data_IF_633917723344
#
_entry.id   IF_633917723344
#
_cell.length_a   1.000
_cell.length_b   1.000
_cell.length_c   1.000
_cell.angle_alpha   90.00
_cell.angle_beta   90.00
_cell.angle_gamma   90.00
#
_symmetry.space_group_name_H-M   'P 1'
#
loop_
_entity.id
_entity.type
_entity.pdbx_description
1 polymer ?
2 water ?
#
# COMPACT_ATOMS: atom_id res chain seq x y z
N UNK A 6 29.73 12.53 -21.94
CA UNK A 6 29.67 13.97 -22.04
C UNK A 6 28.87 14.50 -20.87
N UNK A 7 29.27 15.69 -20.38
CA UNK A 7 28.73 16.28 -19.14
C UNK A 7 27.24 16.59 -19.24
N UNK A 8 26.79 17.15 -20.38
CA UNK A 8 25.38 17.40 -20.57
C UNK A 8 24.58 16.09 -20.62
N UNK A 9 25.20 15.01 -21.09
CA UNK A 9 24.55 13.70 -21.01
C UNK A 9 24.50 13.14 -19.58
N UNK A 10 25.50 13.42 -18.75
CA UNK A 10 25.49 12.93 -17.37
C UNK A 10 24.46 13.66 -16.50
N UNK A 11 24.25 14.95 -16.73
CA UNK A 11 23.16 15.67 -16.07
C UNK A 11 21.80 15.05 -16.42
N UNK A 12 21.57 14.77 -17.71
CA UNK A 12 20.36 14.11 -18.16
C UNK A 12 20.23 12.72 -17.51
N UNK A 13 21.30 11.92 -17.58
CA UNK A 13 21.24 10.55 -17.05
C UNK A 13 20.90 10.56 -15.57
N UNK A 14 21.43 11.53 -14.82
CA UNK A 14 21.17 11.58 -13.39
C UNK A 14 19.75 12.05 -13.11
N UNK A 15 19.32 13.14 -13.76
CA UNK A 15 17.93 13.61 -13.62
C UNK A 15 16.92 12.51 -13.92
N UNK A 16 17.21 11.63 -14.89
CA UNK A 16 16.26 10.56 -15.20
C UNK A 16 16.26 9.49 -14.09
N UNK A 17 17.41 9.16 -13.52
CA UNK A 17 17.38 8.26 -12.38
C UNK A 17 16.74 8.92 -11.15
N UNK A 18 16.94 10.23 -10.98
CA UNK A 18 16.26 10.89 -9.87
C UNK A 18 14.75 10.80 -10.02
N UNK A 19 14.25 10.85 -11.26
CA UNK A 19 12.80 10.67 -11.47
C UNK A 19 12.35 9.29 -11.03
N UNK A 20 13.15 8.24 -11.34
CA UNK A 20 12.79 6.90 -10.89
C UNK A 20 12.83 6.82 -9.37
N UNK A 21 13.84 7.43 -8.77
CA UNK A 21 13.92 7.48 -7.32
C UNK A 21 12.72 8.20 -6.71
N UNK A 22 12.35 9.34 -7.29
CA UNK A 22 11.22 10.11 -6.74
C UNK A 22 9.91 9.41 -7.02
N UNK A 23 9.86 8.58 -8.07
CA UNK A 23 8.65 7.82 -8.34
C UNK A 23 8.43 6.77 -7.27
N UNK A 24 9.50 6.13 -6.80
CA UNK A 24 9.38 5.18 -5.70
C UNK A 24 8.97 5.90 -4.43
N UNK A 25 9.58 7.05 -4.16
CA UNK A 25 9.26 7.82 -2.97
C UNK A 25 7.81 8.29 -2.97
N UNK A 26 7.31 8.74 -4.13
CA UNK A 26 5.95 9.23 -4.18
C UNK A 26 4.93 8.15 -3.76
N UNK A 27 5.16 6.92 -4.21
CA UNK A 27 4.29 5.81 -3.84
C UNK A 27 4.50 5.44 -2.39
N UNK A 28 5.76 5.38 -1.95
CA UNK A 28 6.02 5.08 -0.54
C UNK A 28 5.24 6.05 0.35
N UNK A 29 5.32 7.34 0.04
CA UNK A 29 4.68 8.37 0.85
C UNK A 29 3.17 8.23 0.79
N UNK A 30 2.61 8.14 -0.42
CA UNK A 30 1.14 8.22 -0.48
C UNK A 30 0.47 6.90 -0.19
N UNK A 31 1.01 5.74 -0.63
CA UNK A 31 0.44 4.45 -0.21
C UNK A 31 0.59 4.29 1.31
N UNK A 32 1.71 4.75 1.89
CA UNK A 32 1.88 4.67 3.32
C UNK A 32 0.89 5.54 4.08
N UNK A 33 0.61 6.75 3.57
CA UNK A 33 -0.39 7.59 4.22
C UNK A 33 -1.77 6.95 4.13
N UNK A 34 -2.14 6.47 2.93
CA UNK A 34 -3.41 5.76 2.75
C UNK A 34 -3.50 4.55 3.66
N UNK A 35 -2.38 3.89 3.90
CA UNK A 35 -2.38 2.73 4.77
C UNK A 35 -2.72 3.12 6.20
N UNK A 36 -2.10 4.21 6.70
CA UNK A 36 -2.38 4.67 8.05
C UNK A 36 -3.83 5.13 8.19
N UNK A 37 -4.35 5.83 7.16
CA UNK A 37 -5.71 6.36 7.23
C UNK A 37 -6.72 5.22 7.18
N UNK A 38 -6.50 4.23 6.31
CA UNK A 38 -7.42 3.10 6.26
C UNK A 38 -7.39 2.30 7.57
N UNK A 39 -6.23 2.18 8.21
CA UNK A 39 -6.19 1.50 9.50
C UNK A 39 -6.99 2.27 10.55
N UNK A 40 -6.88 3.62 10.54
CA UNK A 40 -7.64 4.43 11.49
C UNK A 40 -9.11 4.39 11.17
N UNK A 41 -9.47 4.35 9.89
CA UNK A 41 -10.87 4.16 9.51
C UNK A 41 -11.41 2.83 10.04
N UNK A 42 -10.59 1.78 9.99
CA UNK A 42 -11.02 0.49 10.50
C UNK A 42 -11.20 0.55 12.00
N UNK A 43 -10.27 1.20 12.73
CA UNK A 43 -10.40 1.29 14.17
C UNK A 43 -11.66 2.08 14.55
N UNK A 44 -11.96 3.16 13.80
CA UNK A 44 -13.17 3.92 14.10
C UNK A 44 -14.43 3.13 13.78
N UNK A 45 -14.39 2.26 12.75
CA UNK A 45 -15.52 1.37 12.49
C UNK A 45 -15.74 0.40 13.65
N UNK A 46 -14.65 -0.17 14.16
CA UNK A 46 -14.72 -1.09 15.28
C UNK A 46 -15.22 -0.37 16.53
N UNK A 47 -14.76 0.87 16.75
CA UNK A 47 -15.23 1.61 17.93
C UNK A 47 -16.70 1.98 17.83
N UNK A 48 -17.20 2.17 16.61
CA UNK A 48 -18.63 2.34 16.44
C UNK A 48 -19.38 1.04 16.67
N UNK A 49 -18.79 -0.11 16.31
CA UNK A 49 -19.41 -1.38 16.63
C UNK A 49 -19.53 -1.57 18.14
N UNK A 50 -18.51 -1.14 18.90
CA UNK A 50 -18.56 -1.24 20.36
C UNK A 50 -19.75 -0.49 20.92
N UNK A 51 -19.98 0.75 20.44
CA UNK A 51 -21.12 1.51 20.95
C UNK A 51 -22.43 0.84 20.55
N UNK A 52 -22.49 0.24 19.37
CA UNK A 52 -23.70 -0.46 18.98
C UNK A 52 -23.95 -1.68 19.85
N UNK A 53 -22.87 -2.37 20.28
CA UNK A 53 -23.01 -3.47 21.22
C UNK A 53 -23.60 -2.98 22.53
N UNK A 54 -23.15 -1.81 23.00
CA UNK A 54 -23.67 -1.26 24.25
C UNK A 54 -25.16 -0.99 24.15
N UNK A 55 -25.61 -0.52 22.98
CA UNK A 55 -27.02 -0.30 22.74
C UNK A 55 -27.81 -1.61 22.79
N UNK A 56 -27.28 -2.65 22.14
CA UNK A 56 -27.91 -3.96 22.21
C UNK A 56 -28.06 -4.40 23.66
N UNK A 57 -27.00 -4.25 24.47
CA UNK A 57 -27.07 -4.74 25.85
C UNK A 57 -28.10 -3.96 26.67
N UNK A 58 -28.16 -2.62 26.49
CA UNK A 58 -29.07 -1.81 27.30
C UNK A 58 -30.52 -2.03 26.88
N UNK A 59 -30.76 -2.15 25.58
CA UNK A 59 -32.11 -2.44 25.13
C UNK A 59 -32.57 -3.78 25.70
N UNK A 60 -31.68 -4.79 25.71
CA UNK A 60 -32.04 -6.07 26.29
C UNK A 60 -32.28 -5.97 27.79
N UNK A 61 -31.45 -5.21 28.48
CA UNK A 61 -31.60 -5.11 29.92
C UNK A 61 -32.85 -4.34 30.27
N UNK A 62 -33.13 -3.26 29.53
CA UNK A 62 -34.36 -2.51 29.76
C UNK A 62 -35.57 -3.38 29.38
N UNK A 63 -35.49 -4.13 28.29
CA UNK A 63 -36.59 -4.99 27.93
C UNK A 63 -36.91 -6.00 29.03
N UNK A 64 -35.89 -6.50 29.75
CA UNK A 64 -36.15 -7.47 30.79
C UNK A 64 -36.98 -6.91 31.96
N UNK A 65 -37.22 -5.59 32.01
CA UNK A 65 -37.98 -4.96 33.09
C UNK A 65 -39.41 -4.64 32.66
N UNK A 66 -39.79 -4.88 31.40
CA UNK A 66 -41.00 -4.31 30.83
C UNK A 66 -42.14 -5.33 30.67
N UNK A 67 -43.31 -4.76 30.32
CA UNK A 67 -44.50 -5.52 30.06
C UNK A 67 -44.27 -6.44 28.87
N UNK A 68 -45.03 -7.56 28.76
CA UNK A 68 -44.63 -8.64 27.81
C UNK A 68 -44.51 -8.24 26.36
N UNK A 69 -45.48 -7.50 25.83
CA UNK A 69 -45.44 -7.12 24.42
C UNK A 69 -44.30 -6.13 24.15
N UNK A 70 -44.12 -5.16 25.04
CA UNK A 70 -43.05 -4.20 24.87
C UNK A 70 -41.71 -4.87 25.02
N UNK A 71 -41.59 -5.83 25.96
CA UNK A 71 -40.34 -6.56 26.13
C UNK A 71 -39.99 -7.33 24.85
N UNK A 72 -40.98 -8.04 24.30
CA UNK A 72 -40.73 -8.84 23.10
C UNK A 72 -40.33 -7.96 21.92
N UNK A 73 -41.02 -6.83 21.74
CA UNK A 73 -40.68 -5.93 20.65
C UNK A 73 -39.27 -5.38 20.78
N UNK A 74 -38.84 -5.04 22.02
CA UNK A 74 -37.50 -4.52 22.24
C UNK A 74 -36.43 -5.58 22.02
N UNK A 75 -36.65 -6.80 22.53
CA UNK A 75 -35.70 -7.88 22.31
C UNK A 75 -35.57 -8.21 20.84
N UNK A 76 -36.69 -8.22 20.08
CA UNK A 76 -36.63 -8.50 18.65
C UNK A 76 -35.79 -7.43 17.94
N UNK A 77 -35.98 -6.16 18.31
CA UNK A 77 -35.13 -5.14 17.73
C UNK A 77 -33.67 -5.40 18.08
N UNK A 78 -33.38 -5.69 19.36
CA UNK A 78 -32.01 -5.89 19.79
C UNK A 78 -31.37 -7.08 19.07
N UNK A 79 -32.14 -8.13 18.82
CA UNK A 79 -31.61 -9.30 18.11
C UNK A 79 -31.21 -8.97 16.68
N UNK A 80 -32.01 -8.15 15.99
CA UNK A 80 -31.69 -7.76 14.62
C UNK A 80 -30.47 -6.86 14.58
N UNK A 81 -30.45 -5.86 15.45
CA UNK A 81 -29.34 -4.93 15.48
C UNK A 81 -28.04 -5.62 15.85
N UNK A 82 -28.11 -6.64 16.70
CA UNK A 82 -26.91 -7.38 17.05
C UNK A 82 -26.39 -8.12 15.84
N UNK A 83 -27.29 -8.61 15.00
CA UNK A 83 -26.91 -9.22 13.73
C UNK A 83 -26.15 -8.23 12.85
N UNK A 84 -26.51 -6.95 12.91
CA UNK A 84 -25.82 -5.95 12.11
C UNK A 84 -24.37 -5.79 12.57
N UNK A 85 -24.13 -5.91 13.88
CA UNK A 85 -22.77 -5.78 14.38
C UNK A 85 -21.91 -6.96 13.99
N UNK A 86 -22.49 -8.15 13.74
CA UNK A 86 -21.68 -9.25 13.21
C UNK A 86 -21.20 -8.95 11.81
N UNK A 87 -22.07 -8.34 10.98
CA UNK A 87 -21.68 -7.91 9.65
C UNK A 87 -20.62 -6.81 9.71
N UNK A 88 -20.72 -5.93 10.71
CA UNK A 88 -19.70 -4.91 10.90
C UNK A 88 -18.35 -5.52 11.24
N UNK A 89 -18.37 -6.60 12.01
CA UNK A 89 -17.13 -7.29 12.32
C UNK A 89 -16.55 -7.94 11.07
N UNK A 90 -17.40 -8.49 10.19
CA UNK A 90 -16.88 -9.04 8.95
C UNK A 90 -16.33 -7.93 8.05
N UNK A 91 -16.98 -6.77 8.05
CA UNK A 91 -16.48 -5.62 7.29
C UNK A 91 -15.08 -5.20 7.79
N UNK A 92 -14.91 -5.13 9.10
CA UNK A 92 -13.62 -4.78 9.70
C UNK A 92 -12.53 -5.78 9.29
N UNK A 93 -12.85 -7.08 9.33
CA UNK A 93 -11.84 -8.08 9.00
C UNK A 93 -11.44 -8.04 7.54
N UNK A 94 -12.43 -7.86 6.64
CA UNK A 94 -12.13 -7.78 5.21
C UNK A 94 -11.34 -6.51 4.89
N UNK A 95 -11.69 -5.38 5.52
CA UNK A 95 -10.93 -4.15 5.28
C UNK A 95 -9.48 -4.31 5.74
N UNK A 96 -9.24 -5.00 6.86
CA UNK A 96 -7.87 -5.24 7.31
C UNK A 96 -7.12 -6.12 6.33
N UNK A 97 -7.79 -7.17 5.83
CA UNK A 97 -7.07 -8.14 5.00
C UNK A 97 -6.93 -7.68 3.56
N UNK A 98 -7.92 -6.95 3.03
CA UNK A 98 -7.96 -6.64 1.59
C UNK A 98 -7.61 -5.20 1.26
N UNK A 99 -7.54 -4.32 2.24
CA UNK A 99 -7.24 -2.92 2.00
C UNK A 99 -6.01 -2.47 2.79
N UNK A 100 -6.02 -2.67 4.11
CA UNK A 100 -4.89 -2.20 4.91
C UNK A 100 -3.65 -3.06 4.64
N UNK A 101 -3.81 -4.39 4.68
CA UNK A 101 -2.62 -5.22 4.51
C UNK A 101 -1.97 -5.08 3.13
N UNK A 102 -2.70 -5.06 2.00
CA UNK A 102 -2.00 -4.84 0.71
C UNK A 102 -1.26 -3.52 0.62
N UNK A 103 -1.80 -2.44 1.21
CA UNK A 103 -1.08 -1.17 1.23
C UNK A 103 0.16 -1.27 2.10
N UNK A 104 0.07 -1.99 3.23
CA UNK A 104 1.21 -2.13 4.12
C UNK A 104 2.35 -2.87 3.45
N UNK A 105 2.04 -3.79 2.54
CA UNK A 105 3.05 -4.60 1.86
C UNK A 105 3.96 -3.77 0.98
N UNK A 106 3.62 -2.50 0.70
CA UNK A 106 4.46 -1.68 -0.15
C UNK A 106 5.74 -1.24 0.57
N UNK A 107 5.84 -1.44 1.88
CA UNK A 107 7.12 -1.19 2.52
C UNK A 107 8.21 -2.09 1.95
N UNK A 108 7.87 -3.37 1.75
CA UNK A 108 8.84 -4.33 1.21
C UNK A 108 9.10 -4.09 -0.28
N UNK A 109 8.04 -3.77 -1.04
CA UNK A 109 8.21 -3.47 -2.46
C UNK A 109 9.15 -2.28 -2.63
N UNK A 110 8.92 -1.23 -1.84
CA UNK A 110 9.76 -0.03 -1.93
C UNK A 110 11.21 -0.37 -1.58
N UNK A 111 11.43 -1.21 -0.55
CA UNK A 111 12.80 -1.58 -0.17
C UNK A 111 13.53 -2.27 -1.34
N UNK A 112 12.85 -3.19 -2.02
CA UNK A 112 13.49 -3.86 -3.15
C UNK A 112 13.84 -2.86 -4.26
N UNK A 113 12.96 -1.86 -4.52
CA UNK A 113 13.28 -0.89 -5.55
C UNK A 113 14.46 -0.03 -5.15
N UNK A 114 14.56 0.29 -3.85
CA UNK A 114 15.70 1.06 -3.37
C UNK A 114 16.99 0.28 -3.53
N UNK A 115 16.95 -1.05 -3.40
CA UNK A 115 18.14 -1.84 -3.67
C UNK A 115 18.55 -1.72 -5.12
N UNK A 116 17.57 -1.78 -6.04
CA UNK A 116 17.89 -1.63 -7.47
C UNK A 116 18.49 -0.27 -7.77
N UNK A 117 17.98 0.78 -7.09
CA UNK A 117 18.49 2.13 -7.29
C UNK A 117 19.89 2.25 -6.73
N UNK A 118 20.13 1.69 -5.54
CA UNK A 118 21.47 1.76 -4.97
C UNK A 118 22.48 1.00 -5.84
N UNK A 119 22.09 -0.14 -6.42
CA UNK A 119 23.00 -0.89 -7.29
C UNK A 119 23.37 -0.04 -8.49
N UNK A 120 22.42 0.75 -8.99
CA UNK A 120 22.73 1.59 -10.14
C UNK A 120 23.70 2.69 -9.76
N UNK A 121 23.50 3.32 -8.59
CA UNK A 121 24.44 4.35 -8.16
C UNK A 121 25.84 3.76 -7.94
N UNK A 122 25.92 2.58 -7.32
CA UNK A 122 27.20 1.92 -7.09
C UNK A 122 27.92 1.63 -8.40
N UNK A 123 27.18 1.11 -9.38
CA UNK A 123 27.79 0.78 -10.67
C UNK A 123 28.29 2.02 -11.38
N UNK A 124 27.58 3.15 -11.22
CA UNK A 124 28.03 4.36 -11.90
C UNK A 124 29.23 4.98 -11.20
N UNK A 125 29.31 4.83 -9.86
CA UNK A 125 30.53 5.27 -9.19
C UNK A 125 31.71 4.43 -9.64
N UNK A 126 31.51 3.11 -9.80
CA UNK A 126 32.63 2.29 -10.25
C UNK A 126 33.07 2.72 -11.64
N UNK A 127 32.11 3.05 -12.51
CA UNK A 127 32.46 3.47 -13.85
C UNK A 127 33.25 4.78 -13.84
N UNK A 128 32.74 5.78 -13.09
CA UNK A 128 33.42 7.07 -13.03
C UNK A 128 34.83 6.91 -12.47
N UNK A 129 34.99 6.04 -11.47
CA UNK A 129 36.32 5.77 -10.92
C UNK A 129 37.24 5.13 -11.96
N UNK A 130 36.72 4.17 -12.72
CA UNK A 130 37.53 3.53 -13.76
C UNK A 130 37.90 4.49 -14.88
N UNK A 131 37.03 5.46 -15.20
CA UNK A 131 37.35 6.46 -16.19
C UNK A 131 38.47 7.40 -15.71
N UNK A 132 38.39 7.87 -14.46
CA UNK A 132 39.46 8.68 -13.89
C UNK A 132 40.76 7.88 -13.80
N UNK A 133 40.66 6.59 -13.44
CA UNK A 133 41.84 5.71 -13.44
C UNK A 133 42.48 5.65 -14.82
N UNK A 134 41.66 5.52 -15.87
CA UNK A 134 42.19 5.38 -17.21
C UNK A 134 42.90 6.65 -17.65
N UNK A 135 42.33 7.82 -17.33
CA UNK A 135 42.99 9.06 -17.72
C UNK A 135 44.31 9.26 -16.95
N UNK A 136 44.35 8.88 -15.68
CA UNK A 136 45.56 8.97 -14.86
C UNK A 136 46.64 8.03 -15.39
N UNK A 137 46.25 6.79 -15.73
CA UNK A 137 47.18 5.80 -16.26
C UNK A 137 47.76 6.27 -17.61
N UNK A 138 46.93 6.86 -18.47
CA UNK A 138 47.46 7.40 -19.71
C UNK A 138 48.45 8.51 -19.44
N UNK A 139 48.22 9.29 -18.38
CA UNK A 139 49.09 10.42 -18.12
C UNK A 139 50.42 9.99 -17.49
N UNK A 140 50.42 8.99 -16.58
CA UNK A 140 51.64 8.53 -15.89
C UNK A 140 52.48 7.60 -16.77
N UNK A 141 51.84 6.83 -17.66
CA UNK A 141 52.54 5.89 -18.54
C UNK A 141 52.07 6.06 -19.98
N UNK A 142 52.38 7.20 -20.61
CA UNK A 142 51.81 7.48 -21.96
C UNK A 142 52.20 6.45 -23.00
N UNK A 143 53.36 5.80 -22.85
CA UNK A 143 53.85 4.89 -23.86
C UNK A 143 53.72 3.42 -23.47
N UNK A 144 53.04 3.10 -22.36
CA UNK A 144 52.84 1.70 -21.94
C UNK A 144 51.50 1.27 -22.50
N UNK A 145 51.52 0.77 -23.76
CA UNK A 145 50.29 0.37 -24.43
C UNK A 145 49.57 -0.74 -23.66
N UNK A 146 50.34 -1.62 -23.02
CA UNK A 146 49.77 -2.75 -22.32
C UNK A 146 48.94 -2.29 -21.12
N UNK A 147 49.50 -1.46 -20.24
CA UNK A 147 48.72 -1.11 -19.05
C UNK A 147 47.60 -0.14 -19.43
N UNK A 148 47.78 0.62 -20.51
CA UNK A 148 46.66 1.48 -20.94
C UNK A 148 45.52 0.61 -21.47
N UNK A 149 45.86 -0.39 -22.27
CA UNK A 149 44.86 -1.31 -22.80
C UNK A 149 44.11 -2.03 -21.68
N UNK A 150 44.81 -2.38 -20.60
CA UNK A 150 44.15 -3.03 -19.48
C UNK A 150 43.17 -2.11 -18.79
N UNK A 151 43.56 -0.84 -18.60
CA UNK A 151 42.64 0.15 -18.03
C UNK A 151 41.47 0.43 -18.98
N UNK A 152 41.70 0.41 -20.29
CA UNK A 152 40.58 0.56 -21.22
C UNK A 152 39.62 -0.61 -21.11
N UNK A 153 40.16 -1.82 -21.03
CA UNK A 153 39.30 -2.98 -20.92
C UNK A 153 38.48 -2.94 -19.63
N UNK A 154 39.10 -2.51 -18.51
CA UNK A 154 38.35 -2.48 -17.26
C UNK A 154 37.28 -1.37 -17.29
N UNK A 155 37.56 -0.26 -18.00
CA UNK A 155 36.51 0.75 -18.14
C UNK A 155 35.34 0.21 -18.94
N UNK A 156 35.62 -0.52 -20.03
CA UNK A 156 34.53 -1.08 -20.83
C UNK A 156 33.69 -2.06 -20.02
N UNK A 157 34.31 -2.82 -19.10
CA UNK A 157 33.53 -3.70 -18.24
C UNK A 157 32.64 -2.90 -17.30
N UNK A 158 33.20 -1.89 -16.65
CA UNK A 158 32.42 -1.06 -15.74
C UNK A 158 31.28 -0.37 -16.51
N UNK A 159 31.56 0.09 -17.73
CA UNK A 159 30.54 0.77 -18.52
C UNK A 159 29.38 -0.18 -18.88
N UNK A 160 29.71 -1.39 -19.38
CA UNK A 160 28.60 -2.24 -19.75
C UNK A 160 27.86 -2.72 -18.49
N UNK A 161 28.57 -2.90 -17.37
CA UNK A 161 27.89 -3.30 -16.13
C UNK A 161 26.95 -2.21 -15.63
N UNK A 162 27.36 -0.94 -15.76
CA UNK A 162 26.49 0.15 -15.35
C UNK A 162 25.28 0.28 -16.27
N UNK A 163 25.49 0.14 -17.59
CA UNK A 163 24.38 0.13 -18.54
C UNK A 163 23.39 -0.98 -18.22
N UNK A 164 23.89 -2.18 -17.96
CA UNK A 164 22.99 -3.29 -17.67
C UNK A 164 22.28 -3.14 -16.32
N UNK A 165 22.96 -2.53 -15.33
CA UNK A 165 22.31 -2.33 -14.03
C UNK A 165 21.22 -1.28 -14.15
N UNK A 166 21.50 -0.20 -14.88
CA UNK A 166 20.50 0.82 -15.17
C UNK A 166 19.34 0.27 -16.02
N UNK A 167 19.65 -0.59 -16.99
CA UNK A 167 18.63 -1.21 -17.83
C UNK A 167 17.68 -2.08 -17.01
N UNK A 168 18.23 -2.81 -16.03
CA UNK A 168 17.40 -3.60 -15.12
C UNK A 168 16.56 -2.73 -14.23
N UNK A 169 17.13 -1.62 -13.75
CA UNK A 169 16.40 -0.66 -12.95
C UNK A 169 15.18 -0.14 -13.73
N UNK A 170 15.38 0.26 -14.98
CA UNK A 170 14.28 0.80 -15.76
C UNK A 170 13.17 -0.23 -15.92
N UNK A 171 13.55 -1.50 -16.03
CA UNK A 171 12.54 -2.52 -16.18
C UNK A 171 11.77 -2.75 -14.87
N UNK A 172 12.46 -2.81 -13.73
CA UNK A 172 11.77 -3.08 -12.47
C UNK A 172 10.89 -1.88 -12.07
N UNK A 173 11.34 -0.65 -12.32
CA UNK A 173 10.49 0.49 -11.99
C UNK A 173 9.28 0.52 -12.91
N UNK A 174 9.49 0.17 -14.19
CA UNK A 174 8.35 0.11 -15.10
C UNK A 174 7.33 -0.92 -14.64
N UNK A 175 7.79 -2.10 -14.23
CA UNK A 175 6.89 -3.11 -13.68
C UNK A 175 6.26 -2.63 -12.39
N UNK A 176 7.01 -1.89 -11.58
CA UNK A 176 6.51 -1.33 -10.33
C UNK A 176 5.37 -0.34 -10.58
N UNK A 177 5.49 0.47 -11.64
CA UNK A 177 4.42 1.41 -12.00
C UNK A 177 3.19 0.67 -12.52
N UNK A 178 3.40 -0.37 -13.29
CA UNK A 178 2.29 -1.16 -13.78
C UNK A 178 1.53 -1.80 -12.61
N UNK A 179 2.26 -2.42 -11.68
CA UNK A 179 1.64 -3.08 -10.55
C UNK A 179 1.03 -2.07 -9.60
N UNK A 180 1.60 -0.85 -9.53
CA UNK A 180 1.04 0.19 -8.67
C UNK A 180 -0.40 0.51 -9.09
N UNK A 181 -0.63 0.63 -10.41
CA UNK A 181 -1.95 0.96 -10.93
C UNK A 181 -2.94 -0.18 -10.68
N UNK A 182 -2.52 -1.43 -10.95
CA UNK A 182 -3.35 -2.59 -10.66
C UNK A 182 -3.70 -2.62 -9.18
N UNK A 183 -2.70 -2.44 -8.30
CA UNK A 183 -2.93 -2.52 -6.87
C UNK A 183 -3.87 -1.43 -6.39
N UNK A 184 -3.62 -0.17 -6.79
CA UNK A 184 -4.51 0.86 -6.26
C UNK A 184 -5.93 0.69 -6.80
N UNK A 185 -6.09 0.19 -8.04
CA UNK A 185 -7.43 -0.10 -8.55
C UNK A 185 -8.08 -1.21 -7.74
N UNK A 186 -7.33 -2.28 -7.50
CA UNK A 186 -7.86 -3.40 -6.76
C UNK A 186 -8.14 -3.03 -5.31
N UNK A 187 -7.23 -2.28 -4.67
CA UNK A 187 -7.41 -1.93 -3.26
C UNK A 187 -8.65 -1.06 -3.06
N UNK A 188 -8.85 -0.05 -3.92
CA UNK A 188 -10.05 0.79 -3.81
C UNK A 188 -11.31 0.03 -4.20
N UNK A 189 -11.22 -0.88 -5.20
CA UNK A 189 -12.37 -1.71 -5.56
C UNK A 189 -12.80 -2.59 -4.39
N UNK A 190 -11.84 -3.22 -3.72
CA UNK A 190 -12.16 -4.05 -2.55
C UNK A 190 -12.80 -3.21 -1.46
N UNK A 191 -12.27 -2.01 -1.22
CA UNK A 191 -12.87 -1.13 -0.21
C UNK A 191 -14.32 -0.81 -0.54
N UNK A 192 -14.59 -0.52 -1.82
CA UNK A 192 -15.92 -0.19 -2.29
C UNK A 192 -16.87 -1.39 -2.14
N UNK A 193 -16.42 -2.59 -2.56
CA UNK A 193 -17.33 -3.74 -2.50
C UNK A 193 -17.55 -4.21 -1.07
N UNK A 194 -16.51 -4.15 -0.22
CA UNK A 194 -16.65 -4.51 1.20
C UNK A 194 -17.69 -3.59 1.87
N UNK A 195 -17.60 -2.29 1.58
CA UNK A 195 -18.57 -1.34 2.13
C UNK A 195 -19.96 -1.59 1.59
N UNK A 196 -20.07 -1.77 0.27
CA UNK A 196 -21.36 -2.03 -0.36
C UNK A 196 -22.01 -3.25 0.26
N UNK A 197 -21.23 -4.29 0.52
CA UNK A 197 -21.77 -5.49 1.13
C UNK A 197 -22.34 -5.17 2.50
N UNK A 198 -21.63 -4.36 3.28
CA UNK A 198 -22.12 -4.05 4.61
C UNK A 198 -23.39 -3.21 4.54
N UNK A 199 -23.41 -2.18 3.68
CA UNK A 199 -24.59 -1.31 3.59
C UNK A 199 -25.80 -2.07 3.07
N UNK A 200 -25.61 -3.03 2.17
CA UNK A 200 -26.71 -3.86 1.74
C UNK A 200 -27.25 -4.74 2.85
N UNK A 201 -26.36 -5.31 3.67
CA UNK A 201 -26.82 -6.10 4.79
C UNK A 201 -27.53 -5.22 5.84
N UNK A 202 -27.03 -4.00 6.05
CA UNK A 202 -27.66 -3.09 7.01
C UNK A 202 -29.09 -2.75 6.60
N UNK A 203 -29.29 -2.48 5.31
CA UNK A 203 -30.63 -2.24 4.80
C UNK A 203 -31.57 -3.41 5.05
N UNK A 204 -31.08 -4.62 4.85
CA UNK A 204 -31.86 -5.81 5.11
C UNK A 204 -32.24 -5.87 6.59
N UNK A 205 -31.27 -5.62 7.47
CA UNK A 205 -31.48 -5.74 8.91
C UNK A 205 -32.46 -4.67 9.39
N UNK A 206 -32.22 -3.42 8.98
CA UNK A 206 -33.06 -2.33 9.43
C UNK A 206 -34.48 -2.42 8.86
N UNK A 207 -34.63 -3.00 7.67
CA UNK A 207 -35.98 -3.20 7.13
C UNK A 207 -36.76 -4.16 8.03
N UNK A 208 -36.13 -5.26 8.42
CA UNK A 208 -36.78 -6.19 9.34
C UNK A 208 -36.96 -5.57 10.73
N UNK A 209 -35.99 -4.79 11.20
CA UNK A 209 -36.12 -4.19 12.53
C UNK A 209 -37.27 -3.20 12.59
N UNK A 210 -37.60 -2.58 11.45
CA UNK A 210 -38.73 -1.67 11.39
C UNK A 210 -40.06 -2.37 11.63
N UNK A 211 -40.14 -3.68 11.28
CA UNK A 211 -41.37 -4.43 11.55
C UNK A 211 -41.49 -4.70 13.03
N UNK A 212 -40.41 -5.19 13.65
CA UNK A 212 -40.44 -5.53 15.07
C UNK A 212 -40.80 -4.35 15.95
N UNK A 213 -40.61 -3.11 15.46
CA UNK A 213 -41.00 -1.96 16.26
C UNK A 213 -42.48 -1.65 16.05
N UNK A 214 -42.97 -1.85 14.82
CA UNK A 214 -44.39 -1.63 14.54
C UNK A 214 -45.30 -2.53 15.38
N UNK A 215 -44.84 -3.75 15.74
CA UNK A 215 -45.63 -4.71 16.51
C UNK A 215 -45.73 -4.35 17.98
N UNK A 216 -45.06 -3.30 18.42
CA UNK A 216 -45.23 -2.86 19.80
C UNK A 216 -46.60 -2.19 19.91
N UNK A 217 -47.49 -2.77 20.71
CA UNK A 217 -48.81 -2.19 20.90
C UNK A 217 -48.69 -0.91 21.72
N UNK A 218 -49.04 0.22 21.13
CA UNK A 218 -48.94 1.49 21.83
C UNK A 218 -50.31 1.89 22.25
#
# INVERSE_FOLDING_TARGET
GPGSMLRRNLDERDAQTKQLQDAVTNVEKHFGELCQIFAAYVRKTARLRDKADLLVNEINLYASTETPNLKQGLKDFADEFAKLQDYRQAEVERLEAKVVEPLKAYGTIVKMKRDDLKATLTARNREAKQLSQLERTRQRNPSDRHVISQAETELQRATIDATRTSRHLEETIDNFEKQKIKDIKNILSEFITIEMLFHGKALEVFTAAYQNIQNIDE
#
